data_IF_038860117462
#
_entry.id   IF_038860117462
#
_cell.length_a   1.000
_cell.length_b   1.000
_cell.length_c   1.000
_cell.angle_alpha   90.00
_cell.angle_beta   90.00
_cell.angle_gamma   90.00
#
_symmetry.space_group_name_H-M   'P 1'
#
loop_
_entity.id
_entity.type
_entity.pdbx_description
1 polymer ?
#
# COMPACT_ATOMS: atom_id res chain seq x y z
N UNK A 1 -22.67 -7.02 -7.45
CA UNK A 1 -21.65 -7.42 -5.92
C UNK A 1 -20.06 -6.71 -6.81
N UNK A 2 -19.33 -5.96 -6.48
CA UNK A 2 -18.18 -5.46 -6.54
C UNK A 2 -17.39 -6.65 -7.29
N UNK A 3 -16.44 -6.70 -8.35
CA UNK A 3 -15.41 -7.28 -8.59
C UNK A 3 -14.49 -7.47 -7.68
N UNK A 4 -13.41 -8.83 -7.73
CA UNK A 4 -12.12 -8.55 -6.92
C UNK A 4 -11.10 -8.05 -7.21
N UNK A 5 -10.62 -7.13 -6.07
CA UNK A 5 -9.51 -6.17 -6.32
C UNK A 5 -8.02 -7.15 -6.71
N UNK A 6 -7.76 -6.22 -7.80
CA UNK A 6 -6.55 -6.56 -8.90
C UNK A 6 -5.41 -5.31 -8.75
N UNK A 7 -4.27 -6.26 -8.71
CA UNK A 7 -3.28 -5.28 -9.02
C UNK A 7 -2.63 -5.74 -10.48
N UNK A 8 -2.67 -5.21 -11.78
CA UNK A 8 -2.12 -5.44 -13.09
C UNK A 8 -1.36 -4.53 -13.16
N UNK A 9 -0.04 -5.84 -13.85
CA UNK A 9 1.21 -5.10 -14.14
C UNK A 9 1.66 -5.52 -15.89
N UNK A 10 2.17 -4.38 -16.09
CA UNK A 10 2.23 -4.30 -17.29
C UNK A 10 4.40 -3.89 -17.46
N UNK A 11 4.54 -3.68 -18.83
CA UNK A 11 6.12 -3.36 -19.11
C UNK A 11 5.93 -2.98 -20.61
N UNK A 12 6.55 -1.56 -20.62
CA UNK A 12 6.91 -1.30 -22.00
C UNK A 12 8.28 -0.97 -22.06
N UNK A 13 8.91 -2.13 -22.72
CA UNK A 13 10.44 -2.33 -22.60
C UNK A 13 11.14 -1.21 -23.60
N UNK A 14 10.51 -0.53 -24.64
CA UNK A 14 11.03 0.23 -26.00
C UNK A 14 11.40 1.51 -25.00
N UNK A 15 10.74 1.69 -23.80
CA UNK A 15 10.71 3.54 -23.67
C UNK A 15 11.23 2.90 -22.14
N UNK A 16 11.13 1.98 -21.69
CA UNK A 16 11.96 1.30 -20.48
C UNK A 16 11.35 1.59 -19.07
N UNK A 17 9.77 1.48 -19.05
CA UNK A 17 8.74 1.67 -17.90
C UNK A 17 8.16 0.48 -17.35
N UNK A 18 8.01 -0.02 -16.44
CA UNK A 18 6.92 -0.30 -15.73
C UNK A 18 5.77 0.00 -15.29
N UNK A 19 4.44 -0.44 -15.56
CA UNK A 19 2.98 0.51 -14.67
C UNK A 19 2.36 -0.67 -14.23
N UNK A 20 2.33 -0.47 -13.00
CA UNK A 20 0.98 -1.13 -12.47
C UNK A 20 0.10 -0.51 -12.32
N UNK A 21 -1.19 -0.83 -12.29
CA UNK A 21 -2.57 -0.65 -12.13
C UNK A 21 -3.35 -1.31 -11.12
N UNK A 22 -3.48 -0.49 -10.20
CA UNK A 22 -4.58 -1.32 -8.90
C UNK A 22 -6.20 -0.79 -9.28
N UNK A 23 -6.92 -2.04 -9.26
CA UNK A 23 -7.93 -1.73 -9.14
C UNK A 23 -8.82 -2.09 -7.59
N UNK A 24 -8.84 -1.32 -6.83
CA UNK A 24 -8.94 -1.53 -5.20
C UNK A 24 -10.50 -1.40 -5.09
N UNK A 25 -11.59 -0.82 -5.69
CA UNK A 25 -13.13 -0.65 -5.71
C UNK A 25 -13.50 -1.50 -4.12
N UNK A 26 -13.45 -2.65 -4.49
CA UNK A 26 -13.50 -4.17 -3.38
C UNK A 26 -12.73 -4.17 -2.34
N UNK A 27 -12.00 -3.87 -2.11
CA UNK A 27 -10.94 -3.30 -0.82
C UNK A 27 -11.17 -2.34 0.22
N UNK A 28 -11.52 -1.42 -0.72
CA UNK A 28 -11.79 0.20 -0.30
C UNK A 28 -12.84 0.21 0.62
N UNK A 29 -14.20 -0.78 -0.04
CA UNK A 29 -15.64 -0.72 0.07
C UNK A 29 -15.58 -1.61 1.81
N UNK A 30 -14.26 -2.63 1.27
CA UNK A 30 -14.56 -3.82 2.78
C UNK A 30 -13.76 -3.10 4.05
N UNK A 31 -12.40 -2.50 3.30
CA UNK A 31 -12.34 -1.74 4.81
C UNK A 31 -13.34 -0.88 4.94
N UNK A 32 -13.26 0.27 4.61
CA UNK A 32 -14.04 1.05 4.99
C UNK A 32 -15.76 0.58 6.10
N UNK A 33 -16.21 -0.61 5.92
CA UNK A 33 -17.09 -1.47 6.47
C UNK A 33 -16.55 -1.59 8.14
N UNK A 34 -15.43 -1.95 7.57
CA UNK A 34 -14.53 -2.63 8.84
C UNK A 34 -13.98 -1.39 9.78
N UNK A 35 -13.99 -0.38 9.12
CA UNK A 35 -12.62 0.73 10.14
C UNK A 35 -13.83 1.58 10.21
N UNK A 36 -14.91 2.02 9.92
CA UNK A 36 -15.46 2.99 10.35
C UNK A 36 -15.36 4.51 10.14
N UNK A 37 -13.83 4.48 9.22
CA UNK A 37 -13.14 5.99 9.22
C UNK A 37 -14.48 6.94 8.54
N UNK A 38 -14.36 8.45 8.44
CA UNK A 38 -14.95 9.11 8.18
C UNK A 38 -14.11 10.24 7.55
N UNK A 39 -15.04 11.07 6.84
CA UNK A 39 -14.46 12.42 6.42
C UNK A 39 -13.57 13.03 5.42
N UNK A 40 -12.36 13.52 6.31
CA UNK A 40 -10.97 13.97 5.75
C UNK A 40 -10.45 12.24 5.73
N UNK A 41 -10.19 11.70 6.95
CA UNK A 41 -9.48 10.62 7.54
C UNK A 41 -9.47 9.37 6.24
N UNK A 42 -10.78 9.02 6.00
CA UNK A 42 -11.52 7.97 5.28
C UNK A 42 -10.88 9.02 4.11
N UNK A 43 -10.82 9.88 3.34
CA UNK A 43 -10.04 10.00 1.87
C UNK A 43 -8.56 9.48 2.49
N UNK A 44 -7.74 10.22 3.31
CA UNK A 44 -6.50 10.01 3.89
C UNK A 44 -6.08 7.94 3.88
N UNK A 45 -7.17 7.22 4.29
CA UNK A 45 -7.15 6.40 4.75
C UNK A 45 -6.68 5.70 2.91
N UNK A 46 -7.75 6.07 2.51
CA UNK A 46 -8.33 5.48 0.93
C UNK A 46 -7.01 5.78 0.14
N UNK A 47 -6.84 6.90 0.04
CA UNK A 47 -5.71 7.95 -0.89
C UNK A 47 -4.09 6.78 -0.14
N UNK A 48 -4.40 6.65 0.77
CA UNK A 48 -2.85 5.76 1.46
C UNK A 48 -2.96 4.34 0.77
N UNK A 49 -4.08 4.01 1.08
CA UNK A 49 -4.18 1.98 1.19
C UNK A 49 -3.73 1.90 -0.96
N UNK A 50 -4.56 3.26 -1.68
CA UNK A 50 -4.53 3.21 -2.94
C UNK A 50 -2.81 3.26 -3.34
N UNK A 51 -2.25 4.18 -2.48
CA UNK A 51 -0.94 4.19 -3.27
C UNK A 51 0.29 3.43 -2.39
N UNK A 52 -0.11 2.91 -1.79
CA UNK A 52 0.84 1.85 -0.92
C UNK A 52 0.69 0.46 -1.74
N UNK A 53 -0.79 -0.12 -1.99
CA UNK A 53 -0.35 -1.39 -2.63
C UNK A 53 -0.16 -1.67 -3.78
N UNK A 54 0.27 -1.27 -4.84
CA UNK A 54 1.35 -1.05 -6.07
C UNK A 54 2.57 -1.62 -5.49
N UNK A 55 3.42 -1.79 -4.01
CA UNK A 55 4.73 -2.10 -3.82
C UNK A 55 4.46 -3.93 -3.58
N UNK A 56 3.18 -3.95 -3.70
CA UNK A 56 3.07 -6.05 -3.51
C UNK A 56 3.72 -6.08 -4.81
N UNK A 57 4.02 -5.84 -6.12
CA UNK A 57 4.71 -5.94 -6.85
C UNK A 57 6.20 -6.33 -7.08
N UNK A 58 6.96 -5.51 -5.88
CA UNK A 58 8.25 -6.01 -5.03
C UNK A 58 8.19 -7.32 -4.31
N UNK A 59 7.23 -8.30 -3.61
CA UNK A 59 7.10 -8.78 -2.86
C UNK A 59 7.90 -10.11 -3.82
N UNK A 60 8.55 -11.12 -3.58
CA UNK A 60 8.57 -12.29 -3.76
C UNK A 60 8.15 -13.06 -3.25
N UNK A 61 7.97 -14.09 -3.47
CA UNK A 61 7.01 -15.96 -2.82
C UNK A 61 7.64 -15.74 -1.80
N UNK A 62 6.85 -15.85 -0.86
CA UNK A 62 7.21 -15.88 1.02
C UNK A 62 7.21 -14.41 1.14
N UNK A 63 7.67 -13.42 0.70
CA UNK A 63 8.16 -12.39 1.30
C UNK A 63 6.41 -11.58 2.01
N UNK A 64 7.26 -10.80 2.45
CA UNK A 64 5.95 -9.84 3.69
C UNK A 64 6.23 -8.25 3.63
N UNK A 65 5.57 -7.46 3.90
CA UNK A 65 6.13 -6.20 3.80
C UNK A 65 5.39 -5.39 5.01
N UNK A 66 5.05 -4.65 5.57
CA UNK A 66 4.42 -3.79 6.41
C UNK A 66 5.53 -2.21 6.20
N UNK A 67 4.58 -1.27 6.16
CA UNK A 67 5.12 0.45 5.86
C UNK A 67 4.07 0.81 7.54
N UNK A 68 4.39 1.38 8.38
CA UNK A 68 4.58 2.05 9.27
C UNK A 68 4.99 3.29 9.50
N UNK A 69 3.90 4.04 8.84
CA UNK A 69 4.06 6.05 9.33
C UNK A 69 3.29 6.48 10.72
N UNK A 70 4.71 7.00 11.14
CA UNK A 70 4.00 7.49 12.31
C UNK A 70 4.29 8.79 12.41
N UNK A 71 3.23 9.79 11.75
CA UNK A 71 3.52 10.90 12.01
C UNK A 71 3.21 12.21 13.08
N UNK A 72 3.96 12.81 13.77
CA UNK A 72 4.00 13.62 15.24
C UNK A 72 2.61 14.99 14.57
N UNK A 73 3.13 15.63 13.57
CA UNK A 73 2.01 16.91 13.00
C UNK A 73 1.48 16.44 11.36
N UNK A 74 0.19 16.15 11.08
CA UNK A 74 -0.75 16.14 12.27
C UNK A 74 -0.72 14.94 13.23
N UNK A 75 -1.20 14.20 14.03
CA UNK A 75 -0.44 13.02 14.76
C UNK A 75 -1.48 12.48 14.07
N UNK A 76 -0.95 11.43 14.20
CA UNK A 76 -1.94 9.75 13.22
C UNK A 76 -0.58 8.58 13.54
N UNK A 77 -1.10 7.58 13.23
CA UNK A 77 -0.12 6.31 12.90
C UNK A 77 -0.99 5.53 11.81
N UNK A 78 -0.09 5.51 10.62
CA UNK A 78 -0.87 4.46 9.34
C UNK A 78 -0.62 2.99 9.35
N UNK A 79 -0.82 2.23 9.72
CA UNK A 79 0.02 0.51 9.54
C UNK A 79 -0.78 0.01 8.14
N UNK A 80 -0.27 -0.03 7.31
CA UNK A 80 -0.52 -1.01 6.47
C UNK A 80 0.31 -2.46 6.09
N UNK A 81 -0.21 -3.63 6.26
CA UNK A 81 1.06 -4.51 5.71
C UNK A 81 0.28 -5.99 4.82
N UNK A 82 1.42 -6.32 4.24
CA UNK A 82 0.44 -7.17 2.93
C UNK A 82 2.04 -8.01 2.55
N UNK A 83 1.19 -9.57 1.94
CA UNK A 83 1.93 -10.38 1.47
C UNK A 83 2.45 -10.67 0.57
N UNK A 84 3.18 -11.29 -0.27
CA UNK A 84 3.37 -11.93 -1.80
C UNK A 84 2.01 -12.24 -2.61
N UNK A 85 1.19 -13.06 -1.61
CA UNK A 85 -0.09 -13.56 -1.61
C UNK A 85 -1.25 -12.83 -1.92
N UNK A 86 -0.88 -11.25 -1.98
CA UNK A 86 -2.14 -9.78 -2.15
C UNK A 86 -2.97 -10.45 -1.16
N UNK A 87 -2.44 -10.33 0.00
CA UNK A 87 -3.13 -10.67 1.38
C UNK A 87 -3.08 -9.14 2.19
N UNK A 88 -3.46 -8.15 2.23
CA UNK A 88 -3.41 -6.92 3.63
C UNK A 88 -4.33 -7.10 4.55
N UNK A 89 -3.69 -5.67 5.10
CA UNK A 89 -4.53 -5.93 6.57
C UNK A 89 -4.04 -4.50 7.01
N UNK A 90 -4.41 -3.24 7.20
CA UNK A 90 -4.26 -2.07 7.75
C UNK A 90 -5.13 -1.22 9.12
N UNK A 91 -4.57 -0.39 9.24
CA UNK A 91 -4.88 0.34 10.34
C UNK A 91 -4.40 1.92 10.52
N UNK A 92 -5.77 2.51 10.96
CA UNK A 92 -5.53 4.40 11.18
C UNK A 92 -5.60 4.64 12.28
N UNK A 93 -4.85 5.26 13.01
CA UNK A 93 -5.16 5.63 14.62
C UNK A 93 -4.93 6.98 14.72
N UNK A 94 -5.38 7.91 15.73
CA UNK A 94 -6.50 7.48 16.55
C UNK A 94 -7.99 6.99 15.61
N UNK A 95 -8.85 6.48 16.07
CA UNK A 95 -10.05 5.80 15.39
C UNK A 95 -10.48 7.03 15.15
N UNK A 96 -11.01 8.37 15.47
CA UNK A 96 -11.48 9.99 15.49
C UNK A 96 -10.68 10.39 14.35
N UNK A 97 -9.67 10.11 14.22
CA UNK A 97 -8.54 10.65 12.92
C UNK A 97 -9.57 11.32 11.93
N UNK A 98 -9.82 12.59 11.53
CA UNK A 98 -10.85 12.82 10.57
C UNK A 98 -10.50 14.22 9.57
N UNK A 99 -9.21 13.96 9.49
CA UNK A 99 -8.42 15.22 8.04
C UNK A 99 -7.93 14.68 7.41
N UNK A 100 -7.70 15.24 6.19
CA UNK A 100 -6.68 15.20 5.32
C UNK A 100 -5.53 15.59 5.28
N UNK A 101 -4.60 15.10 6.14
CA UNK A 101 -3.13 15.87 6.11
C UNK A 101 -2.79 16.41 4.46
N UNK A 102 -2.13 18.31 4.84
CA UNK A 102 -1.99 18.30 3.47
C UNK A 102 -0.23 18.40 3.53
N UNK A 103 0.79 17.59 5.02
CA UNK A 103 1.64 17.86 4.87
C UNK A 103 1.96 16.74 5.97
N UNK A 104 3.01 16.20 6.20
CA UNK A 104 3.28 15.12 6.90
C UNK A 104 4.59 15.21 7.38
N UNK A 105 4.73 15.46 8.93
CA UNK A 105 6.21 15.44 9.59
C UNK A 105 6.17 14.08 10.65
N UNK A 106 6.95 13.14 10.51
CA UNK A 106 6.96 11.81 11.05
C UNK A 106 7.99 11.15 10.90
N UNK A 107 8.15 9.69 11.08
CA UNK A 107 8.68 8.63 10.60
C UNK A 107 7.89 7.75 9.83
N UNK A 108 8.93 7.08 8.84
CA UNK A 108 8.05 5.65 8.46
C UNK A 108 8.86 4.47 8.50
N UNK A 109 8.27 3.63 8.79
CA UNK A 109 9.56 2.41 9.48
C UNK A 109 8.61 1.37 8.31
N UNK A 110 9.84 1.12 7.37
CA UNK A 110 9.40 -0.24 6.28
C UNK A 110 10.14 -1.66 7.40
N UNK A 111 9.54 -2.56 7.04
CA UNK A 111 9.61 -3.78 7.33
C UNK A 111 9.41 -4.90 6.09
N UNK A 112 10.34 -5.47 6.11
CA UNK A 112 10.26 -6.29 5.00
C UNK A 112 10.68 -8.16 6.13
N UNK A 113 9.68 -8.71 5.40
CA UNK A 113 9.47 -9.92 6.20
C UNK A 113 10.35 -11.09 5.28
N UNK A 114 11.55 -11.89 5.05
CA UNK A 114 12.41 -12.25 4.13
C UNK A 114 11.85 -13.75 4.78
N UNK A 115 11.24 -14.90 3.64
CA UNK A 115 11.36 -16.65 4.04
C UNK A 115 12.60 -17.46 4.66
N UNK A 116 12.29 -17.72 5.76
CA UNK A 116 13.68 -18.14 6.94
C UNK A 116 14.17 -17.45 7.53
N UNK A 117 14.36 -16.02 7.41
CA UNK A 117 14.80 -15.38 8.48
C UNK A 117 14.31 -15.12 9.66
N UNK A 118 14.55 -14.79 10.70
CA UNK A 118 14.29 -14.94 12.28
C UNK A 118 13.22 -12.86 12.61
N UNK A 119 15.28 -12.28 12.07
CA UNK A 119 14.74 -10.86 12.51
C UNK A 119 14.27 -10.45 11.04
N UNK A 120 13.23 -9.38 10.55
CA UNK A 120 12.75 -8.70 9.48
C UNK A 120 13.87 -8.00 8.99
N UNK A 121 13.96 -7.63 8.10
CA UNK A 121 14.99 -6.16 7.05
C UNK A 121 13.90 -4.94 7.59
N UNK A 122 14.66 -4.16 8.14
CA UNK A 122 13.97 -3.14 8.78
C UNK A 122 14.73 -1.56 8.05
N UNK A 123 13.82 -0.66 7.74
CA UNK A 123 14.57 0.91 7.08
C UNK A 123 14.10 1.56 7.78
N UNK A 124 14.40 3.21 8.30
CA UNK A 124 13.76 4.04 8.86
C UNK A 124 13.62 5.68 7.46
N UNK A 125 12.31 5.70 6.77
CA UNK A 125 12.81 7.03 6.03
C UNK A 125 11.85 8.19 7.15
N UNK A 126 12.59 9.62 6.73
CA UNK A 126 12.19 10.85 7.89
C UNK A 126 11.41 11.27 6.56
N UNK A 127 9.89 11.76 7.24
CA UNK A 127 9.06 12.54 6.78
C UNK A 127 8.94 13.61 7.20
N UNK A 128 9.55 14.47 6.46
CA UNK A 128 9.40 16.29 6.77
C UNK A 128 8.73 16.94 5.58
N UNK A 129 7.94 17.46 5.91
CA UNK A 129 6.88 18.56 5.31
C UNK A 129 6.48 17.78 3.83
N UNK A 130 6.64 16.45 3.77
CA UNK A 130 5.72 15.85 2.55
C UNK A 130 4.36 15.58 2.57
N UNK A 131 3.49 15.93 1.56
CA UNK A 131 2.28 15.44 1.02
C UNK A 131 2.11 14.33 1.24
N UNK A 132 0.77 13.83 1.03
CA UNK A 132 0.84 12.52 1.43
C UNK A 132 1.13 11.73 0.26
N UNK A 133 1.05 11.86 -0.57
CA UNK A 133 1.39 11.10 -2.26
C UNK A 133 2.69 10.87 -2.01
N UNK A 134 3.83 12.06 -1.85
CA UNK A 134 5.44 12.33 -1.93
C UNK A 134 5.27 11.05 -0.85
N UNK A 135 5.01 10.87 0.30
CA UNK A 135 5.70 10.05 1.05
C UNK A 135 6.17 8.49 0.38
N UNK A 136 5.09 7.88 -0.29
CA UNK A 136 5.34 6.59 -0.90
C UNK A 136 6.37 7.04 -2.12
N UNK A 137 6.79 7.89 -2.52
CA UNK A 137 8.08 8.55 -3.48
C UNK A 137 8.83 8.39 -3.02
N UNK A 138 8.77 8.88 -2.06
CA UNK A 138 10.34 9.49 -1.25
C UNK A 138 10.87 7.68 -0.59
N UNK A 139 9.86 7.21 -0.18
CA UNK A 139 10.22 5.72 0.19
C UNK A 139 10.46 4.99 -1.06
N UNK A 140 10.08 5.01 -1.82
CA UNK A 140 10.69 4.18 -3.06
C UNK A 140 11.87 4.45 -3.34
N UNK A 141 11.86 5.57 -3.46
CA UNK A 141 13.61 6.50 -3.72
C UNK A 141 14.37 6.19 -2.92
N UNK A 142 14.38 6.24 -1.46
CA UNK A 142 15.08 6.25 -0.64
C UNK A 142 15.78 4.65 -0.10
N UNK A 143 14.65 3.71 -0.10
CA UNK A 143 14.60 2.45 0.68
C UNK A 143 14.92 1.57 -0.78
N UNK A 144 14.25 1.48 -2.12
CA UNK A 144 14.03 0.99 -2.68
C UNK A 144 15.20 1.43 -4.44
N UNK A 145 15.58 2.27 -3.97
CA UNK A 145 16.28 3.48 -5.15
C UNK A 145 15.75 2.85 -6.47
N UNK A 146 14.55 2.99 -6.51
CA UNK A 146 13.40 2.75 -7.40
C UNK A 146 12.85 4.50 -7.76
N UNK A 147 12.74 5.11 -9.22
CA UNK A 147 12.20 6.45 -9.73
C UNK A 147 10.60 5.92 -10.22
N UNK A 148 9.78 6.56 -9.58
CA UNK A 148 8.39 5.92 -9.81
C UNK A 148 7.84 7.55 -9.59
N UNK A 149 6.37 7.27 -10.01
CA UNK A 149 5.44 8.15 -9.82
C UNK A 149 4.03 7.68 -9.66
N UNK A 150 3.28 7.99 -8.62
CA UNK A 150 1.85 7.37 -8.15
C UNK A 150 0.86 8.38 -8.38
N UNK A 151 0.00 7.67 -8.79
CA UNK A 151 -1.41 8.46 -9.18
C UNK A 151 -2.29 8.07 -8.68
N UNK A 152 -3.39 8.64 -7.78
CA UNK A 152 -4.67 8.17 -7.28
C UNK A 152 -5.57 8.68 -8.30
N UNK A 153 -6.54 7.72 -8.43
CA UNK A 153 -7.82 8.19 -8.86
C UNK A 153 -9.15 9.47 -7.64
N UNK A 154 -9.29 10.48 -8.40
CA UNK A 154 -10.07 11.07 -7.60
C UNK A 154 -11.84 10.96 -7.88
N UNK A 155 -11.73 10.11 -9.03
CA UNK A 155 -13.17 9.45 -9.26
C UNK A 155 -13.64 8.24 -8.90
N UNK A 156 -12.61 7.00 -8.65
CA UNK A 156 -12.92 5.75 -8.45
C UNK A 156 -12.09 4.81 -7.29
N UNK A 157 -11.90 4.35 -6.76
CA UNK A 157 -10.89 3.57 -6.14
C UNK A 157 -9.77 2.93 -6.34
N UNK A 158 -9.16 3.42 -7.63
CA UNK A 158 -7.92 3.02 -8.51
C UNK A 158 -6.84 3.91 -8.15
N UNK A 159 -5.94 3.12 -8.20
CA UNK A 159 -4.56 4.23 -8.86
C UNK A 159 -3.71 3.42 -9.69
N UNK A 160 -2.14 3.89 -9.96
CA UNK A 160 -1.26 3.46 -10.65
C UNK A 160 -0.12 4.00 -10.20
N UNK A 161 1.21 3.02 -10.71
CA UNK A 161 2.70 3.59 -10.08
C UNK A 161 3.28 3.18 -11.13
N UNK A 162 3.38 4.32 -11.82
CA UNK A 162 4.61 4.36 -13.00
C UNK A 162 6.41 4.14 -12.68
N UNK A 163 6.88 3.47 -12.99
CA UNK A 163 8.19 3.01 -12.63
C UNK A 163 9.10 3.10 -13.63
N UNK A 164 10.43 4.00 -13.56
CA UNK A 164 11.47 3.60 -15.16
C UNK A 164 12.68 2.59 -14.30
N UNK A 165 12.37 1.80 -15.30
CA UNK A 165 13.41 0.47 -15.40
C UNK A 165 14.81 1.20 -15.12
N UNK A 166 16.22 0.41 -14.51
CA UNK A 166 17.21 1.05 -14.79
C UNK A 166 17.63 0.50 -15.63
N UNK A 167 18.72 1.47 -16.72
CA UNK A 167 19.52 1.01 -17.70
C UNK A 167 20.32 0.12 -17.99
N UNK A 168 20.17 -0.77 -18.77
CA UNK A 168 20.76 -2.18 -18.77
C UNK A 168 22.12 -1.78 -19.97
N UNK A 169 23.19 -2.07 -19.31
CA UNK A 169 24.21 -2.25 -19.98
C UNK A 169 25.18 -3.79 -20.33
N UNK A 170 23.87 -4.31 -21.04
CA UNK A 170 24.30 -5.49 -21.50
C UNK A 170 25.30 -5.72 -22.55
N UNK A 171 26.51 -6.45 -22.76
CA UNK A 171 27.25 -6.62 -23.91
C UNK A 171 27.18 -5.40 -24.74
N UNK A 172 27.68 -4.15 -24.47
CA UNK A 172 28.12 -3.16 -25.09
C UNK A 172 26.50 -2.87 -25.75
N UNK A 173 25.59 -3.14 -25.33
CA UNK A 173 23.97 -2.19 -26.00
C UNK A 173 23.41 -1.64 -25.03
N UNK A 174 24.07 -0.64 -25.12
CA UNK A 174 23.34 0.99 -24.11
C UNK A 174 21.86 0.69 -24.76
N UNK A 175 21.18 0.77 -23.41
CA UNK A 175 19.95 0.86 -23.88
C UNK A 175 19.30 2.61 -23.51
N UNK A 176 19.71 3.20 -24.33
CA UNK A 176 18.95 5.39 -23.70
C UNK A 176 17.30 5.24 -24.32
N UNK A 177 17.17 5.38 -23.08
CA UNK A 177 15.54 5.66 -22.39
C UNK A 177 15.65 7.26 -23.21
N UNK A 178 14.64 7.25 -23.87
CA UNK A 178 14.21 8.76 -24.51
C UNK A 178 13.41 9.55 -23.41
N UNK A 179 12.74 9.21 -22.71
CA UNK A 179 11.68 9.94 -21.80
C UNK A 179 12.55 9.79 -20.30
N UNK A 180 12.11 11.06 -19.49
CA UNK A 180 11.63 10.58 -18.28
C UNK A 180 10.27 10.59 -17.39
N UNK A 181 9.86 10.60 -16.36
CA UNK A 181 8.60 9.99 -16.10
C UNK A 181 7.53 10.76 -15.96
N UNK A 182 8.17 11.89 -15.85
CA UNK A 182 6.97 13.31 -16.28
C UNK A 182 6.55 13.17 -17.54
N UNK A 183 7.63 13.21 -18.40
CA UNK A 183 6.93 13.09 -20.01
C UNK A 183 6.37 11.74 -20.48
N UNK A 184 6.85 10.41 -19.44
CA UNK A 184 5.82 9.58 -19.93
C UNK A 184 4.76 9.36 -19.14
N UNK A 185 4.58 10.17 -18.20
CA UNK A 185 2.89 10.16 -17.65
C UNK A 185 2.57 11.00 -18.32
N UNK A 186 2.94 12.35 -18.79
CA UNK A 186 2.18 12.81 -19.82
C UNK A 186 1.17 12.17 -21.42
N UNK A 187 2.39 11.76 -21.59
CA UNK A 187 1.83 10.69 -22.99
C UNK A 187 0.97 9.26 -22.56
N UNK A 188 0.75 9.08 -21.52
CA UNK A 188 -0.38 8.07 -21.01
C UNK A 188 -1.40 8.98 -20.16
N UNK A 189 -1.25 9.83 -19.48
CA UNK A 189 -2.48 10.45 -18.83
C UNK A 189 -3.88 10.35 -19.12
N UNK A 190 -4.07 11.20 -20.30
CA UNK A 190 -5.35 11.14 -20.59
C UNK A 190 -6.26 9.57 -20.85
N UNK A 191 -5.19 8.57 -21.25
CA UNK A 191 -6.41 7.29 -21.41
C UNK A 191 -6.46 6.70 -19.89
N UNK A 192 -5.35 6.98 -19.16
CA UNK A 192 -5.66 6.60 -17.65
C UNK A 192 -6.67 7.28 -17.10
N UNK A 193 -7.13 8.32 -16.92
CA UNK A 193 -7.80 9.13 -16.69
C UNK A 193 -9.18 8.62 -16.91
N UNK A 194 -9.38 8.63 -18.44
CA UNK A 194 -10.34 7.89 -19.05
C UNK A 194 -10.90 6.51 -18.14
N UNK A 195 -9.69 5.31 -17.94
CA UNK A 195 -9.82 4.32 -17.32
C UNK A 195 -10.46 4.72 -15.84
N UNK A 196 -10.11 5.62 -15.05
CA UNK A 196 -10.23 6.22 -13.76
C UNK A 196 -11.78 6.86 -13.73
N UNK A 197 -12.37 7.78 -14.64
CA UNK A 197 -13.70 7.99 -14.96
C UNK A 197 -14.73 7.09 -15.07
N UNK A 198 -14.26 6.22 -15.87
CA UNK A 198 -15.32 5.04 -15.90
C UNK A 198 -15.41 3.98 -14.72
N UNK A 199 -14.35 3.90 -13.61
CA UNK A 199 -14.30 3.23 -12.68
C UNK A 199 -14.13 1.70 -13.40
N UNK A 200 -13.42 1.52 -14.49
CA UNK A 200 -12.91 0.68 -15.43
C UNK A 200 -12.41 -0.50 -14.36
N UNK A 201 -13.61 -1.67 -14.83
CA UNK A 201 -12.92 -3.29 -13.37
C UNK A 201 -12.63 -4.49 -14.28
N UNK A 202 -13.13 -4.55 -15.39
CA UNK A 202 -12.70 -5.18 -16.53
C UNK A 202 -11.50 -5.49 -16.84
N UNK A 203 -10.89 -6.68 -16.87
CA UNK A 203 -9.43 -6.99 -17.00
C UNK A 203 -9.21 -6.82 -18.45
N UNK A 204 -10.03 -7.18 -19.13
CA UNK A 204 -9.50 -6.93 -20.78
C UNK A 204 -9.46 -5.64 -20.89
N UNK A 205 -11.07 -5.13 -20.67
CA UNK A 205 -10.47 -3.35 -21.06
C UNK A 205 -9.18 -2.63 -20.45
N UNK A 206 -9.06 -2.88 -19.54
CA UNK A 206 -7.80 -2.73 -18.69
C UNK A 206 -6.59 -2.79 -19.35
N UNK A 207 -6.43 -4.15 -20.00
CA UNK A 207 -5.52 -4.78 -20.89
C UNK A 207 -5.66 -4.22 -22.20
N UNK A 208 -6.34 -4.25 -22.95
CA UNK A 208 -6.45 -3.34 -24.18
C UNK A 208 -6.18 -1.98 -23.97
N UNK A 209 -6.21 -1.19 -23.01
CA UNK A 209 -6.17 0.45 -23.21
C UNK A 209 -4.15 0.57 -23.13
N UNK A 210 -4.06 -0.02 -22.07
CA UNK A 210 -2.08 -0.20 -21.73
C UNK A 210 -1.42 -0.88 -23.10
N UNK A 211 -2.08 -2.00 -23.45
CA UNK A 211 -1.55 -2.89 -24.62
C UNK A 211 -1.79 -1.61 -26.33
N UNK A 212 -2.72 -1.03 -26.26
CA UNK A 212 -2.85 0.01 -27.38
C UNK A 212 -1.60 1.00 -27.16
N UNK A 213 -1.30 1.47 -26.13
CA UNK A 213 0.05 2.03 -25.83
C UNK A 213 1.31 1.75 -25.57
N UNK A 214 1.22 0.21 -25.76
CA UNK A 214 2.10 -0.38 -26.35
C UNK A 214 3.06 -0.79 -25.02
N UNK A 215 2.21 -1.09 -23.99
CA UNK A 215 2.71 -1.89 -23.35
C UNK A 215 2.12 -3.46 -23.15
N UNK A 216 3.10 -4.36 -22.82
CA UNK A 216 2.86 -5.48 -22.72
C UNK A 216 2.39 -6.06 -21.45
N UNK A 217 1.59 -7.17 -21.36
CA UNK A 217 0.70 -7.37 -19.85
C UNK A 217 1.37 -8.58 -19.56
N UNK A 218 1.63 -8.23 -18.25
CA UNK A 218 2.63 -9.35 -17.65
C UNK A 218 2.00 -9.99 -16.31
N UNK A 219 0.83 -10.03 -15.72
CA UNK A 219 -0.16 -10.75 -15.46
C UNK A 219 -0.90 -9.86 -14.15
N UNK A 220 -1.87 -10.11 -13.77
CA UNK A 220 -2.16 -9.62 -12.46
C UNK A 220 -2.02 -10.60 -11.29
N UNK A 221 -1.92 -9.95 -9.63
CA UNK A 221 -2.47 -10.68 -8.64
C UNK A 221 -4.04 -10.06 -7.71
N UNK A 222 -4.16 -10.68 -7.44
CA UNK A 222 -5.91 -11.01 -6.80
C UNK A 222 -5.34 -9.87 -5.35
N UNK A 223 -5.78 -9.14 -4.46
CA UNK A 223 -5.21 -8.07 -3.43
C UNK A 223 -6.60 -8.42 -2.90
N UNK A 224 -6.83 -8.77 -1.15
CA UNK A 224 -8.17 -9.17 -0.62
C UNK A 224 -7.44 -8.34 1.25
N UNK A 225 -8.33 -8.56 1.85
CA UNK A 225 -8.02 -7.39 2.62
C UNK A 225 -8.26 -9.35 3.43
N UNK A 226 -7.00 -9.33 5.06
CA UNK A 226 -6.89 -10.69 5.29
C UNK A 226 -6.67 -10.05 7.07
N UNK A 227 -7.07 -10.38 7.72
CA UNK A 227 -6.99 -10.38 9.11
C UNK A 227 -5.90 -11.97 9.57
N UNK A 228 -4.66 -11.86 10.13
CA UNK A 228 -4.31 -12.83 10.78
C UNK A 228 -4.28 -12.95 12.16
N UNK A 229 -5.18 -12.37 12.80
CA UNK A 229 -5.25 -12.72 14.25
C UNK A 229 -6.18 -13.85 14.08
N UNK A 230 -6.67 -14.37 15.59
CA UNK A 230 -6.85 -15.81 15.96
C UNK A 230 -7.30 -15.68 17.57
N UNK A 231 -7.96 -16.22 18.31
CA UNK A 231 -8.38 -16.10 20.02
C UNK A 231 -6.35 -16.50 20.47
N UNK A 232 -6.17 -17.10 20.18
CA UNK A 232 -5.16 -17.94 20.91
C UNK A 232 -3.68 -17.15 20.63
N UNK A 233 -3.76 -16.21 19.49
CA UNK A 233 -2.51 -14.95 19.55
C UNK A 233 -2.59 -13.82 20.42
N UNK A 234 -4.45 -13.66 20.91
CA UNK A 234 -4.87 -12.77 21.93
C UNK A 234 -4.25 -12.96 23.17
N UNK A 235 -5.22 -14.15 23.37
CA UNK A 235 -4.72 -14.66 24.67
C UNK A 235 -2.97 -14.74 24.94
N UNK A 236 -2.18 -14.95 23.70
CA UNK A 236 -0.42 -14.94 24.24
C UNK A 236 -0.39 -13.56 24.33
N UNK A 237 -0.71 -12.46 23.72
CA UNK A 237 -0.58 -11.22 24.22
C UNK A 237 -1.01 -10.87 25.49
N UNK A 238 -2.54 -11.14 26.50
CA UNK A 238 -2.82 -11.05 27.78
C UNK A 238 -1.98 -11.89 28.23
N UNK A 239 -1.06 -13.04 28.03
CA UNK A 239 -0.39 -13.64 28.99
C UNK A 239 0.82 -13.02 29.00
N UNK A 240 1.39 -12.03 27.73
CA UNK A 240 2.75 -11.78 28.06
C UNK A 240 2.59 -10.46 28.44
N UNK A 241 0.91 -9.78 28.63
CA UNK A 241 1.09 -8.38 29.18
C UNK A 241 1.17 -8.73 30.94
N UNK A 242 0.42 -9.75 31.42
CA UNK A 242 0.57 -10.59 32.93
C UNK A 242 1.66 -10.93 33.28
N UNK A 243 2.53 -11.74 32.42
CA UNK A 243 4.26 -11.89 32.37
C UNK A 243 4.54 -11.01 32.80
N UNK A 244 4.64 -9.87 31.70
CA UNK A 244 5.17 -8.56 32.05
C UNK A 244 5.21 -7.46 33.14
N UNK A 245 4.03 -7.58 33.34
CA UNK A 245 3.52 -6.08 34.70
C UNK A 245 2.29 -6.94 35.41
N UNK A 246 2.12 -8.07 35.61
CA UNK A 246 1.12 -8.52 36.41
C UNK A 246 0.06 -8.96 36.13
N UNK A 247 -0.91 -9.30 37.21
CA UNK A 247 -2.11 -10.21 36.94
C UNK A 247 -3.10 -8.88 37.12
N UNK A 248 -2.46 -8.00 38.20
CA UNK A 248 -3.61 -6.91 38.83
C UNK A 248 -3.24 -5.95 37.91
N UNK A 249 -2.47 -5.53 36.88
CA UNK A 249 -2.38 -4.65 36.20
C UNK A 249 -3.25 -4.55 34.69
N UNK A 250 -3.46 -6.24 34.45
CA UNK A 250 -4.47 -6.37 33.39
C UNK A 250 -5.91 -6.88 33.78
N UNK A 251 -6.45 -6.98 35.02
CA UNK A 251 -7.66 -7.13 35.59
C UNK A 251 -7.68 -6.22 36.37
N UNK A 252 -8.81 -5.12 36.52
CA UNK A 252 -9.34 -4.45 37.67
C UNK A 252 -9.68 -5.67 39.49
N UNK A 253 -9.40 -4.93 40.25
CA UNK A 253 -9.45 -6.30 41.13
C UNK A 253 -10.86 -6.78 41.36
N UNK A 254 -11.93 -5.80 40.61
CA UNK A 254 -13.71 -6.42 40.68
C UNK A 254 -13.94 -6.97 39.15
N UNK A 255 -13.19 -7.50 38.27
CA UNK A 255 -13.37 -7.73 37.10
C UNK A 255 -12.69 -9.41 37.08
N UNK A 256 -13.74 -10.27 36.38
CA UNK A 256 -13.20 -11.56 36.15
C UNK A 256 -13.12 -11.40 34.95
N UNK A 257 -12.87 -10.75 33.81
CA UNK A 257 -12.81 -11.04 32.26
C UNK A 257 -12.89 -9.88 31.80
N UNK A 258 -11.38 -10.40 30.77
CA UNK A 258 -11.24 -8.71 29.92
C UNK A 258 -11.86 -9.18 28.65
N UNK A 259 -12.26 -7.80 28.01
CA UNK A 259 -12.63 -7.98 26.36
C UNK A 259 -11.52 -7.37 26.01
N UNK A 260 -10.76 -8.38 24.24
CA UNK A 260 -10.05 -7.99 23.33
C UNK A 260 -10.41 -7.83 22.58
N UNK A 261 -10.36 -6.77 21.39
CA UNK A 261 -10.51 -6.67 20.00
C UNK A 261 -8.68 -6.84 19.56
N UNK A 262 -9.27 -7.09 18.13
CA UNK A 262 -8.05 -6.94 17.33
C UNK A 262 -8.49 -5.66 16.53
N UNK A 263 -7.30 -4.83 16.39
CA UNK A 263 -7.65 -2.84 15.79
C UNK A 263 -8.03 -3.56 14.20
N UNK A 264 -7.23 -4.59 13.49
CA UNK A 264 -7.22 -5.03 12.25
C UNK A 264 -8.45 -4.87 11.74
N UNK A 265 -9.38 -5.95 12.12
CA UNK A 265 -10.68 -6.15 11.85
C UNK A 265 -11.48 -6.12 12.99
N UNK A 266 -11.66 -5.50 13.85
CA UNK A 266 -12.70 -5.10 15.22
C UNK A 266 -13.43 -6.35 15.79
#
# INVERSE_FOLDING_TARGET
MLPESRLYSFIDQKEGFTLHFFEGQKLINDLAIIHEIIGGGFQYFRDAILSFQPMISFLKPGEGLGVYIDSEDPYFRLKVEMSDQGQMRTLLLPEEFNQFPQKINGKCRIVKLLPGEVHPYTSIVNLEDIDAYGAINKILSDSYQVKSTIHVSDSSDQSIMLMKLPEINVNKVETHYNMNLDQYWQSIEASTKELFSLGTTEQKDIQENFEKKGFMYLGSKQVTFKCTCSRDRMLEGVRSLIWSSGIDAVFAPDEDSIETKCDYCK
#
